data_IF_167975614992
#
_entry.id   IF_167975614992
#
_cell.length_a   1.000
_cell.length_b   1.000
_cell.length_c   1.000
_cell.angle_alpha   90.00
_cell.angle_beta   90.00
_cell.angle_gamma   90.00
#
_symmetry.space_group_name_H-M   'P 1'
#
loop_
_entity.id
_entity.type
_entity.pdbx_description
1 polymer ?
#
# COMPACT_ATOMS: atom_id res chain seq x y z
N UNK A 1 18.95 -2.00 72.86
CA UNK A 1 19.09 -1.01 72.12
C UNK A 1 18.37 -1.67 70.65
N UNK A 2 17.47 -1.46 70.64
CA UNK A 2 16.63 -2.49 68.98
C UNK A 2 16.67 -1.35 67.59
N UNK A 3 17.47 -1.54 66.40
CA UNK A 3 17.77 -0.73 65.33
C UNK A 3 16.30 -1.71 65.03
N UNK A 4 15.30 -0.53 64.54
CA UNK A 4 14.27 -0.73 63.95
C UNK A 4 15.36 -0.77 61.74
N UNK A 5 15.13 -1.68 61.38
CA UNK A 5 15.19 -1.53 59.81
C UNK A 5 14.36 -0.83 59.07
N UNK A 6 13.92 0.12 58.72
CA UNK A 6 13.05 0.50 57.80
C UNK A 6 13.06 -0.19 56.17
N UNK A 7 12.35 -1.07 55.91
CA UNK A 7 12.68 -1.33 54.66
C UNK A 7 11.92 -0.34 53.14
N UNK A 8 12.10 0.58 52.66
CA UNK A 8 12.03 1.34 51.29
C UNK A 8 11.54 -0.11 50.49
N UNK A 9 9.90 -0.11 50.62
CA UNK A 9 9.52 -0.48 49.07
C UNK A 9 9.31 0.46 47.91
N UNK A 10 9.96 0.60 47.16
CA UNK A 10 9.76 1.05 45.85
C UNK A 10 8.82 0.68 44.90
N UNK A 11 7.58 1.21 45.12
CA UNK A 11 6.52 1.02 44.00
C UNK A 11 7.54 1.61 42.55
N UNK A 12 8.21 0.60 41.54
CA UNK A 12 7.90 1.12 39.91
C UNK A 12 6.75 1.06 39.49
N UNK A 13 6.18 2.69 39.53
CA UNK A 13 5.07 2.56 38.76
C UNK A 13 5.33 2.49 37.25
N UNK A 14 5.30 1.70 36.58
CA UNK A 14 5.48 1.12 34.90
C UNK A 14 4.15 1.75 34.36
N UNK A 15 4.57 2.56 34.05
CA UNK A 15 3.42 3.41 32.89
C UNK A 15 3.37 3.02 31.54
N UNK A 16 2.74 2.14 31.31
CA UNK A 16 2.03 1.70 30.28
C UNK A 16 1.31 2.84 29.42
N UNK A 17 1.72 3.21 28.52
CA UNK A 17 1.32 4.34 27.54
C UNK A 17 0.71 3.88 26.32
N UNK A 18 -0.63 3.76 26.08
CA UNK A 18 -1.25 3.11 25.18
C UNK A 18 -0.66 3.45 23.55
N UNK A 19 -0.03 2.48 23.11
CA UNK A 19 0.41 2.75 21.83
C UNK A 19 -0.72 3.30 20.89
N UNK A 20 -1.27 4.08 20.42
CA UNK A 20 -2.30 4.68 19.73
C UNK A 20 -1.62 4.03 18.16
N UNK A 21 -2.20 3.15 17.00
CA UNK A 21 -1.76 2.77 16.46
C UNK A 21 -2.05 4.03 15.28
N UNK A 22 -0.87 5.05 14.80
CA UNK A 22 -0.98 5.88 14.47
C UNK A 22 -1.27 5.87 13.09
N UNK A 23 -2.71 6.20 13.00
CA UNK A 23 -3.30 6.45 11.19
C UNK A 23 -2.31 7.25 10.59
N UNK A 24 -1.55 6.75 9.26
CA UNK A 24 -0.95 6.96 8.59
C UNK A 24 -1.11 8.77 7.99
N UNK A 25 -0.34 9.12 7.88
CA UNK A 25 -0.55 10.30 7.18
C UNK A 25 -1.19 10.35 5.76
N UNK A 26 -2.07 11.04 5.27
CA UNK A 26 -2.73 10.92 4.14
C UNK A 26 -2.39 12.20 3.14
N UNK A 27 -1.85 11.81 1.77
CA UNK A 27 -2.72 10.06 1.08
C UNK A 27 -1.12 9.17 1.20
N UNK A 28 -1.76 8.22 1.07
CA UNK A 28 -0.48 7.03 1.17
C UNK A 28 -0.93 5.70 0.03
N UNK A 29 -0.45 5.53 0.02
CA UNK A 29 -0.02 4.06 -1.21
C UNK A 29 -0.72 2.63 -0.29
N UNK A 30 -1.68 1.70 -0.74
CA UNK A 30 -1.83 0.76 -0.37
C UNK A 30 -2.26 -0.56 -1.28
N UNK A 31 -2.69 -1.46 -0.81
CA UNK A 31 -2.96 -2.62 -1.80
C UNK A 31 -4.20 -3.25 -1.70
N UNK A 32 -4.65 -3.83 -2.32
CA UNK A 32 -6.09 -4.51 -2.17
C UNK A 32 -5.80 -5.73 -1.78
N UNK A 33 -5.63 -6.61 -0.31
CA UNK A 33 -5.31 -7.56 -0.17
C UNK A 33 -6.79 -8.68 0.08
N UNK A 34 -8.01 -8.65 0.14
CA UNK A 34 -8.59 -9.54 0.12
C UNK A 34 -9.28 -9.85 -1.55
N UNK A 35 -9.34 -10.80 -1.52
CA UNK A 35 -10.00 -11.49 -3.17
C UNK A 35 -11.19 -10.41 -3.83
N UNK A 36 -12.13 -10.31 -2.79
CA UNK A 36 -12.97 -9.30 -3.21
C UNK A 36 -13.26 -8.13 -2.22
N UNK A 37 -13.09 -6.69 -2.96
CA UNK A 37 -13.24 -5.83 -2.35
C UNK A 37 -14.31 -4.57 -2.83
N UNK A 38 -15.58 -4.44 -1.78
CA UNK A 38 -16.53 -3.49 -1.99
C UNK A 38 -16.06 -2.05 -2.19
N UNK A 39 -16.27 -1.32 -2.97
CA UNK A 39 -15.77 0.24 -2.54
C UNK A 39 -17.70 1.02 -2.95
N UNK A 40 -17.66 1.38 -2.01
CA UNK A 40 -19.14 2.06 -1.55
C UNK A 40 -19.41 3.98 -1.64
N UNK A 41 -20.44 3.91 -1.76
CA UNK A 41 -20.15 5.93 -2.09
C UNK A 41 -20.58 6.01 -1.05
N UNK A 42 -19.97 5.93 0.36
CA UNK A 42 -20.51 6.39 1.73
C UNK A 42 -19.43 5.11 3.12
N UNK A 43 -18.90 5.55 4.15
CA UNK A 43 -18.66 4.81 4.97
C UNK A 43 -18.88 4.13 6.58
N UNK A 44 -19.81 3.38 5.48
CA UNK A 44 -20.57 2.12 6.38
C UNK A 44 -21.05 1.00 5.39
N UNK A 45 -21.46 -0.06 5.68
CA UNK A 45 -21.91 -1.16 5.37
C UNK A 45 -23.46 -0.81 4.58
N UNK A 46 -24.26 -0.41 5.50
CA UNK A 46 -25.18 0.39 4.71
C UNK A 46 -25.41 0.96 3.46
N UNK A 47 -24.20 1.84 3.24
CA UNK A 47 -23.88 2.51 1.65
C UNK A 47 -23.76 1.40 0.79
N UNK A 48 -24.79 1.87 -0.37
CA UNK A 48 -25.06 1.27 -1.82
C UNK A 48 -23.17 0.76 -2.50
N UNK A 49 -22.97 -0.28 -2.32
CA UNK A 49 -21.62 -1.06 -3.40
C UNK A 49 -21.83 0.32 -4.76
N UNK A 50 -20.62 0.66 -5.03
CA UNK A 50 -20.59 0.96 -6.43
C UNK A 50 -19.71 0.43 -7.77
N UNK A 51 -18.28 0.10 -6.72
CA UNK A 51 -17.71 -0.96 -7.59
C UNK A 51 -17.23 -1.90 -6.70
N UNK A 52 -16.69 -3.16 -7.53
CA UNK A 52 -16.37 -4.59 -6.81
C UNK A 52 -15.32 -4.44 -7.35
N UNK A 53 -14.31 -4.83 -6.50
CA UNK A 53 -12.59 -5.54 -7.42
C UNK A 53 -12.48 -6.70 -7.05
N UNK A 54 -12.17 -7.32 -7.64
CA UNK A 54 -11.60 -8.51 -7.77
C UNK A 54 -9.77 -8.82 -8.03
N UNK A 55 -9.50 -8.16 -7.57
CA UNK A 55 -8.27 -8.26 -8.01
C UNK A 55 -6.79 -7.49 -6.92
N UNK A 56 -6.67 -8.59 -6.33
CA UNK A 56 -5.41 -8.49 -5.20
C UNK A 56 -4.06 -8.07 -5.63
N UNK A 57 -3.79 -7.28 -4.76
CA UNK A 57 -2.30 -6.94 -5.13
C UNK A 57 -2.47 -5.09 -6.02
N UNK A 58 -3.97 -5.29 -6.23
CA UNK A 58 -4.26 -3.57 -7.18
C UNK A 58 -3.95 -2.71 -6.02
N UNK A 59 -3.47 -1.73 -6.54
CA UNK A 59 -2.97 -0.49 -6.03
C UNK A 59 -3.84 0.32 -5.63
N UNK A 60 -3.94 1.18 -4.39
CA UNK A 60 -4.88 2.57 -4.69
C UNK A 60 -4.49 2.98 -3.67
N UNK A 61 -4.30 4.84 -3.99
CA UNK A 61 -4.37 5.74 -3.16
C UNK A 61 -5.51 6.00 -1.81
N UNK A 62 -4.62 6.02 -0.95
CA UNK A 62 -5.95 6.78 0.84
C UNK A 62 -5.34 7.94 0.53
N UNK A 63 -7.11 8.41 0.37
CA UNK A 63 -6.89 9.88 0.02
C UNK A 63 -7.55 10.20 1.85
N UNK A 64 -8.64 9.66 2.56
CA UNK A 64 -8.79 10.06 3.82
C UNK A 64 -9.36 8.90 4.51
N UNK A 65 -8.76 8.90 5.56
CA UNK A 65 -9.31 8.19 6.56
C UNK A 65 -10.54 8.53 7.26
N UNK A 66 -11.09 7.14 7.95
CA UNK A 66 -12.39 7.52 9.08
C UNK A 66 -12.43 6.41 9.70
N UNK A 67 -12.72 5.80 10.37
CA UNK A 67 -13.16 4.43 11.80
C UNK A 67 -13.20 3.24 11.00
N UNK A 68 -12.05 2.50 10.57
CA UNK A 68 -12.73 1.19 9.89
C UNK A 68 -12.55 1.68 8.85
N UNK A 69 -12.92 2.62 7.80
CA UNK A 69 -12.74 3.03 6.54
C UNK A 69 -11.94 3.78 5.52
N UNK A 70 -11.65 3.36 4.81
CA UNK A 70 -10.98 4.13 3.39
C UNK A 70 -11.66 4.90 2.73
N UNK A 71 -11.33 6.27 2.20
CA UNK A 71 -11.57 6.57 0.71
C UNK A 71 -10.44 6.59 -0.02
N UNK A 72 -10.36 5.67 -0.94
CA UNK A 72 -9.55 5.32 -1.60
C UNK A 72 -9.67 6.09 -3.05
N UNK A 73 -8.52 6.06 -4.11
CA UNK A 73 -8.95 6.76 -5.55
C UNK A 73 -8.16 5.51 -5.74
N UNK A 74 -8.78 5.27 -7.23
CA UNK A 74 -8.02 3.77 -8.32
C UNK A 74 -7.29 4.41 -9.27
N UNK A 75 -6.56 3.48 -10.02
CA UNK A 75 -6.06 3.70 -11.48
C UNK A 75 -6.83 4.92 -12.57
N UNK A 76 -8.11 4.36 -12.39
CA UNK A 76 -8.67 5.02 -13.71
C UNK A 76 -9.24 6.87 -13.04
N UNK A 77 -8.79 6.97 -11.61
CA UNK A 77 -9.63 8.22 -11.09
C UNK A 77 -10.93 8.03 -10.17
N UNK A 78 -11.55 6.66 -10.23
CA UNK A 78 -12.82 6.50 -9.45
C UNK A 78 -12.17 6.57 -7.73
N UNK A 79 -13.14 7.08 -6.96
CA UNK A 79 -13.23 7.14 -5.80
C UNK A 79 -14.34 6.82 -5.03
N UNK A 80 -14.41 5.93 -3.96
CA UNK A 80 -15.11 5.58 -3.15
C UNK A 80 -14.58 4.73 -1.41
N UNK A 81 -15.28 4.50 -0.94
CA UNK A 81 -14.93 4.11 0.82
C UNK A 81 -15.08 2.38 0.23
N UNK A 82 -14.16 1.91 1.17
CA UNK A 82 -13.72 0.42 1.33
C UNK A 82 -13.18 0.07 2.83
N UNK A 83 -13.33 -0.92 3.38
CA UNK A 83 -13.08 -1.21 4.57
C UNK A 83 -11.29 -1.41 4.83
N UNK A 84 -11.15 -0.92 5.84
CA UNK A 84 -9.73 -0.73 6.16
C UNK A 84 -8.47 -1.90 6.13
N UNK A 85 -9.19 -3.03 7.23
CA UNK A 85 -8.70 -4.38 6.84
C UNK A 85 -8.62 -5.24 5.86
N UNK A 86 -9.47 -4.85 4.68
CA UNK A 86 -9.19 -5.49 3.46
C UNK A 86 -7.84 -4.72 2.21
N UNK A 87 -7.19 -3.75 3.22
CA UNK A 87 -6.35 -3.27 2.14
C UNK A 87 -5.12 -3.93 2.97
N UNK A 88 -3.62 -3.89 2.43
CA UNK A 88 -2.37 -4.23 2.74
C UNK A 88 -1.55 -3.10 2.71
N UNK A 89 -0.02 -2.43 3.46
CA UNK A 89 0.40 -1.68 3.05
C UNK A 89 1.79 -2.00 2.62
N UNK A 90 1.53 -3.26 1.61
CA UNK A 90 2.45 -4.11 0.56
C UNK A 90 2.62 -2.95 -0.16
N UNK A 91 3.67 -2.57 -1.09
CA UNK A 91 3.38 -1.67 -2.08
C UNK A 91 3.50 -2.68 -3.65
N UNK A 92 3.12 -2.57 -3.99
CA UNK A 92 1.86 -2.39 -5.39
C UNK A 92 1.75 -1.46 -6.45
N UNK A 93 2.08 -1.95 -8.14
CA UNK A 93 1.97 -1.11 -8.93
C UNK A 93 0.98 -1.95 -10.44
N UNK A 94 0.46 -1.05 -10.86
CA UNK A 94 -0.12 -1.28 -12.29
C UNK A 94 0.59 -0.79 -13.13
N UNK A 95 0.90 -1.29 -14.53
CA UNK A 95 1.80 -0.63 -15.53
C UNK A 95 0.10 0.19 -16.25
N UNK A 96 0.59 1.48 -16.86
CA UNK A 96 0.02 2.66 -17.46
C UNK A 96 0.63 2.98 -18.58
N UNK A 97 -0.28 3.75 -19.09
CA UNK A 97 -0.14 4.18 -20.96
C UNK A 97 -0.17 3.52 -21.83
N UNK A 98 0.33 3.64 -22.87
CA UNK A 98 0.11 3.14 -24.41
C UNK A 98 1.37 1.74 -24.79
N UNK A 99 0.80 1.02 -25.07
CA UNK A 99 1.71 -0.17 -25.50
C UNK A 99 2.40 -1.28 -24.60
N UNK A 100 3.20 -2.13 -24.75
CA UNK A 100 3.98 -3.19 -24.35
C UNK A 100 4.51 -1.75 -23.64
N UNK A 101 5.84 -2.24 -22.31
CA UNK A 101 7.18 -1.85 -21.94
C UNK A 101 7.59 -2.68 -21.25
N UNK A 102 8.92 -2.06 -21.23
CA UNK A 102 10.41 -3.52 -21.17
C UNK A 102 10.11 -3.21 -19.41
N UNK A 103 10.80 -4.70 -18.72
CA UNK A 103 11.46 -5.22 -17.92
C UNK A 103 12.70 -5.25 -17.87
N UNK A 104 13.93 -4.33 -17.80
CA UNK A 104 15.23 -5.26 -17.81
C UNK A 104 15.81 -5.23 -16.36
N UNK A 105 17.12 -5.93 -16.82
CA UNK A 105 18.13 -6.56 -16.09
C UNK A 105 18.49 -5.67 -15.17
N UNK A 106 18.91 -4.38 -15.45
CA UNK A 106 19.03 -3.23 -14.52
C UNK A 106 18.45 -2.03 -14.77
N UNK A 107 18.78 -0.94 -13.46
CA UNK A 107 17.93 0.41 -13.98
C UNK A 107 18.20 1.36 -15.02
N UNK A 108 18.84 1.25 -16.41
CA UNK A 108 19.43 1.34 -16.74
C UNK A 108 18.75 1.22 -18.54
N UNK A 109 18.84 2.38 -19.64
CA UNK A 109 17.67 2.61 -20.94
C UNK A 109 18.61 1.42 -21.29
N UNK A 110 19.61 1.25 -21.54
CA UNK A 110 20.76 0.16 -22.74
C UNK A 110 20.89 -1.61 -21.58
N UNK A 111 20.46 -1.46 -20.59
CA UNK A 111 20.46 -2.68 -19.95
C UNK A 111 19.59 -3.64 -20.79
N UNK A 112 19.80 -4.99 -21.06
CA UNK A 112 18.96 -5.99 -21.71
C UNK A 112 17.46 -6.25 -21.25
N UNK A 113 16.76 -6.65 -21.78
CA UNK A 113 15.36 -6.60 -21.69
C UNK A 113 15.27 -7.77 -21.35
N UNK A 114 14.69 -8.08 -20.16
CA UNK A 114 14.18 -9.61 -19.85
C UNK A 114 12.98 -9.99 -19.98
N UNK A 115 11.75 -8.87 -19.94
CA UNK A 115 10.12 -9.49 -20.29
C UNK A 115 9.75 -8.07 -20.79
N UNK A 116 8.80 -8.22 -21.33
CA UNK A 116 7.56 -7.06 -21.64
C UNK A 116 6.22 -7.59 -21.35
N UNK A 117 5.65 -6.23 -20.89
CA UNK A 117 4.81 -6.43 -19.96
C UNK A 117 3.56 -5.12 -20.59
N UNK A 118 2.51 -5.59 -20.70
CA UNK A 118 0.88 -4.88 -20.92
C UNK A 118 0.88 -4.02 -19.97
N UNK A 119 0.30 -2.42 -20.62
CA UNK A 119 -0.52 -1.83 -19.71
C UNK A 119 -1.73 -3.40 -18.97
N UNK A 120 -2.12 -2.26 -17.61
CA UNK A 120 -2.95 -2.71 -16.64
C UNK A 120 -2.54 -4.46 -15.78
N UNK A 121 -1.13 -4.39 -16.25
CA UNK A 121 -0.70 -5.93 -15.10
C UNK A 121 -0.03 -5.12 -14.53
N UNK A 122 -0.62 -6.06 -13.12
CA UNK A 122 -0.74 -5.52 -11.72
C UNK A 122 0.87 -6.58 -11.23
N UNK A 123 1.65 -5.88 -10.36
CA UNK A 123 2.78 -6.73 -9.86
C UNK A 123 2.80 -6.04 -8.35
N UNK A 124 4.08 -6.87 -7.74
CA UNK A 124 4.50 -6.09 -6.80
C UNK A 124 6.03 -5.29 -6.87
N UNK A 125 5.83 -3.82 -6.21
CA UNK A 125 6.53 -2.71 -6.45
C UNK A 125 7.92 -2.98 -5.40
N UNK A 126 9.15 -3.30 -5.84
CA UNK A 126 10.41 -3.12 -4.90
C UNK A 126 10.70 -1.67 -4.81
N UNK A 127 12.41 -1.37 -4.75
CA UNK A 127 12.71 -0.27 -4.62
C UNK A 127 12.35 0.24 -5.79
N UNK A 128 12.72 1.66 -5.94
CA UNK A 128 13.03 2.86 -7.20
C UNK A 128 13.90 3.37 -6.80
N UNK A 129 14.72 3.21 -7.70
CA UNK A 129 16.09 4.70 -8.32
C UNK A 129 16.46 5.16 -9.18
N UNK A 130 16.77 7.19 -9.20
CA UNK A 130 16.83 7.44 -10.71
C UNK A 130 15.52 7.52 -11.88
N UNK A 131 14.43 7.44 -11.40
CA UNK A 131 13.30 7.23 -12.21
C UNK A 131 13.24 5.31 -12.84
N UNK A 132 13.55 4.76 -12.10
CA UNK A 132 13.18 2.90 -12.68
C UNK A 132 12.85 2.62 -11.70
N UNK A 133 11.96 1.78 -11.32
CA UNK A 133 11.61 0.51 -9.82
C UNK A 133 11.79 -1.00 -10.77
N UNK A 134 11.72 -1.16 -9.38
CA UNK A 134 12.12 -2.73 -8.91
C UNK A 134 10.51 -3.29 -9.24
N UNK A 135 9.94 -3.97 -10.74
CA UNK A 135 8.80 -4.24 -10.67
C UNK A 135 8.88 -6.17 -10.74
N UNK A 136 8.26 -6.62 -10.38
CA UNK A 136 7.71 -8.47 -10.21
C UNK A 136 6.48 -9.03 -10.05
N UNK A 137 5.94 -9.80 -11.30
CA UNK A 137 4.90 -10.10 -11.61
C UNK A 137 4.87 -11.81 -11.48
N UNK A 138 4.22 -12.68 -10.45
CA UNK A 138 4.49 -13.65 -10.22
C UNK A 138 5.93 -13.97 -9.65
N UNK A 139 6.53 -15.07 -10.65
CA UNK A 139 8.37 -14.86 -10.96
C UNK A 139 9.24 -14.45 -11.40
N UNK A 140 8.63 -13.24 -12.51
CA UNK A 140 9.26 -12.56 -13.22
C UNK A 140 9.44 -11.14 -12.83
N UNK A 141 10.67 -10.83 -12.92
CA UNK A 141 10.83 -9.26 -12.31
C UNK A 141 11.86 -8.58 -13.17
N UNK A 142 11.99 -7.54 -13.01
CA UNK A 142 12.73 -6.66 -13.49
C UNK A 142 12.94 -5.33 -13.35
N UNK A 143 13.53 -4.09 -14.22
CA UNK A 143 13.73 -3.04 -13.76
C UNK A 143 12.28 -2.45 -14.87
N UNK A 144 11.49 -1.27 -14.22
CA UNK A 144 10.43 -0.34 -15.30
C UNK A 144 11.10 0.83 -14.99
N UNK A 145 10.82 1.44 -15.87
CA UNK A 145 10.49 3.14 -15.95
C UNK A 145 8.88 3.60 -14.70
N UNK A 146 9.44 4.01 -13.57
CA UNK A 146 8.62 4.68 -12.63
C UNK A 146 7.74 5.28 -13.40
N UNK A 147 7.53 6.00 -14.37
CA UNK A 147 6.45 6.98 -15.37
C UNK A 147 5.67 5.44 -15.91
N UNK A 148 5.58 4.53 -16.01
CA UNK A 148 4.62 3.31 -16.49
C UNK A 148 4.17 2.62 -15.39
N UNK A 149 4.43 3.45 -14.74
CA UNK A 149 3.89 2.64 -13.12
C UNK A 149 2.73 3.71 -12.09
N UNK A 150 1.58 3.37 -12.17
CA UNK A 150 0.87 4.10 -10.87
C UNK A 150 0.55 2.97 -10.05
N UNK A 151 1.20 4.04 -8.69
CA UNK A 151 1.23 3.05 -7.21
C UNK A 151 2.71 3.26 -6.85
N UNK A 152 3.66 4.05 -7.94
CA UNK A 152 4.91 4.35 -7.42
C UNK A 152 5.42 5.64 -7.27
N UNK A 153 6.20 5.70 -6.99
CA UNK A 153 6.62 7.58 -6.54
C UNK A 153 5.65 8.07 -4.97
N UNK A 154 5.35 9.42 -5.23
CA UNK A 154 4.56 10.09 -4.13
C UNK A 154 3.03 9.45 -4.80
N UNK A 155 2.56 9.60 -3.37
CA UNK A 155 0.85 9.13 -3.89
C UNK A 155 0.06 10.36 -4.02
#
# INVERSE_FOLDING_TARGET
>A
MIVRLLSLVSLLALLVTPAHAQDREVPYWATVRAKELNMRVGPSADYKVDWVYRRPGLPVKVIRVMEGWRLIQDPDGDKGWVVARLLSPDRGAIVVGKGQTELRLDPEADAPVKWRVEPGVVGTLGDCDDGWCEFTVGNRGGWILEKRLWGAGEP
#
